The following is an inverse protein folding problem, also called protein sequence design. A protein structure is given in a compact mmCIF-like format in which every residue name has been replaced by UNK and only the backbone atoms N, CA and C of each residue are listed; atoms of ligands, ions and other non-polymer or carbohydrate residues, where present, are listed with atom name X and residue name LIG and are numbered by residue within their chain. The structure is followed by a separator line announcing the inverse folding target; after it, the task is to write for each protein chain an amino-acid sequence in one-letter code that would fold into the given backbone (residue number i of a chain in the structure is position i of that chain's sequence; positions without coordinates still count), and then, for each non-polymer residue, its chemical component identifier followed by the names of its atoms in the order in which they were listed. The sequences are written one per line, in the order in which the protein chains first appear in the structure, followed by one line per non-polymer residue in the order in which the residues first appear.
data_IF_867221114380
#
_entry.id   IF_867221114380
#
_cell.length_a   1.000
_cell.length_b   1.000
_cell.length_c   1.000
_cell.angle_alpha   90.00
_cell.angle_beta   90.00
_cell.angle_gamma   90.00
#
_symmetry.space_group_name_H-M   'P 1'
#
loop_
_entity.id
_entity.type
_entity.pdbx_description
1 polymer ?
#
# COMPACT_ATOMS: atom_id res chain seq x y z
N UNK A 1 8.10 28.44 -5.25
CA UNK A 1 7.22 27.75 -4.31
C UNK A 1 7.20 26.34 -4.66
N UNK A 2 8.03 25.08 -4.06
CA UNK A 2 7.76 23.87 -4.73
C UNK A 2 6.37 23.45 -4.25
N UNK A 3 5.44 23.06 -5.25
CA UNK A 3 4.30 22.25 -5.40
C UNK A 3 4.65 21.32 -4.71
N UNK A 4 4.21 20.69 -3.44
CA UNK A 4 4.38 19.18 -3.02
C UNK A 4 3.39 18.96 -4.11
N UNK A 5 4.26 17.48 -5.03
CA UNK A 5 3.72 16.99 -5.75
C UNK A 5 2.75 16.26 -5.58
N UNK A 6 1.46 15.93 -6.26
CA UNK A 6 0.39 15.08 -5.36
C UNK A 6 0.91 13.78 -5.21
N UNK A 7 0.73 13.36 -3.69
CA UNK A 7 0.89 11.80 -3.60
C UNK A 7 0.29 10.71 -4.69
N UNK A 8 1.03 10.19 -5.72
CA UNK A 8 0.57 9.20 -7.01
C UNK A 8 -0.14 8.24 -6.15
N UNK A 9 -1.67 7.80 -6.83
CA UNK A 9 -2.08 6.94 -6.20
C UNK A 9 -1.98 5.30 -7.03
N UNK A 10 -1.97 4.21 -6.58
CA UNK A 10 -1.47 2.86 -7.62
C UNK A 10 -2.72 1.94 -7.23
N UNK A 11 -3.44 1.55 -7.90
CA UNK A 11 -4.26 0.35 -8.15
C UNK A 11 -3.92 -0.77 -7.70
N UNK A 12 -4.47 -1.63 -6.88
CA UNK A 12 -4.46 -3.19 -6.99
C UNK A 12 -3.65 -3.68 -8.44
N UNK A 13 -4.41 -3.61 -9.77
CA UNK A 13 -4.21 -3.87 -10.85
C UNK A 13 -2.85 -3.54 -11.51
N UNK A 14 -2.39 -2.24 -10.98
CA UNK A 14 -1.30 -1.78 -11.26
C UNK A 14 0.12 -2.07 -10.32
N UNK A 15 0.09 -2.51 -9.16
CA UNK A 15 1.27 -2.67 -8.13
C UNK A 15 2.03 -3.77 -8.91
N UNK A 16 3.39 -3.82 -8.95
CA UNK A 16 4.17 -4.46 -9.67
C UNK A 16 4.28 -5.86 -9.26
N UNK A 17 4.48 -6.65 -10.88
CA UNK A 17 4.54 -8.10 -10.38
C UNK A 17 4.93 -8.82 -9.68
N UNK A 18 6.26 -8.32 -9.14
CA UNK A 18 6.85 -8.32 -8.14
C UNK A 18 7.09 -7.81 -6.84
N UNK A 19 5.72 -7.70 -6.37
CA UNK A 19 5.62 -7.02 -5.10
C UNK A 19 5.78 -8.07 -3.72
N UNK A 20 6.37 -7.06 -3.05
CA UNK A 20 7.50 -6.94 -1.93
C UNK A 20 6.76 -8.41 -1.04
N UNK A 21 5.79 -8.56 -0.97
CA UNK A 21 4.86 -10.09 0.09
C UNK A 21 3.91 -10.53 -0.55
N UNK A 22 3.46 -11.40 -0.09
CA UNK A 22 2.57 -12.34 -0.45
C UNK A 22 1.27 -11.77 -0.46
N UNK A 23 0.57 -10.98 0.31
CA UNK A 23 -0.69 -10.09 -0.20
C UNK A 23 -0.22 -9.40 -0.37
N UNK A 24 -1.45 -8.92 -1.31
CA UNK A 24 -2.06 -7.36 -1.91
C UNK A 24 -3.05 -6.83 -1.41
N UNK A 25 -2.45 -5.30 -0.91
CA UNK A 25 -3.72 -4.00 -0.89
C UNK A 25 -4.12 -3.98 -1.78
N UNK A 26 -5.45 -3.15 -1.85
CA UNK A 26 -6.27 -2.75 -2.59
C UNK A 26 -5.72 -1.16 -3.59
N UNK A 27 -5.16 -0.90 -2.62
CA UNK A 27 -4.06 0.81 -3.58
C UNK A 27 -2.55 0.56 -2.73
N UNK A 28 -1.41 1.27 -3.34
CA UNK A 28 -0.81 1.79 -3.01
C UNK A 28 -0.67 3.97 -3.32
N UNK A 29 0.34 3.83 -2.65
CA UNK A 29 0.39 5.81 -2.18
C UNK A 29 2.39 5.61 -2.94
N UNK A 30 3.00 6.44 -4.02
CA UNK A 30 4.03 6.51 -4.30
C UNK A 30 4.66 7.61 -3.96
N UNK A 31 5.52 7.70 -3.24
CA UNK A 31 6.60 8.80 -2.82
C UNK A 31 7.32 9.96 -4.21
N UNK A 32 7.37 11.07 -4.31
CA UNK A 32 8.10 11.96 -5.42
C UNK A 32 9.18 11.03 -6.14
N UNK A 33 9.47 10.37 -5.22
CA UNK A 33 11.01 9.22 -6.21
C UNK A 33 10.24 8.20 -6.62
N UNK A 34 8.75 7.59 -6.98
CA UNK A 34 8.39 6.90 -7.30
C UNK A 34 8.56 5.49 -6.93
N UNK A 35 8.84 5.52 -5.35
CA UNK A 35 8.64 4.39 -4.34
C UNK A 35 7.56 4.14 -3.72
N UNK A 36 7.40 2.98 -3.34
CA UNK A 36 5.85 2.61 -2.51
C UNK A 36 6.17 3.34 -1.55
N UNK A 37 5.84 3.95 -1.04
CA UNK A 37 5.75 4.91 0.64
C UNK A 37 4.71 3.99 2.02
N UNK A 38 3.23 3.89 0.99
CA UNK A 38 2.52 2.93 1.94
C UNK A 38 1.86 2.22 1.34
N UNK A 39 0.91 1.42 1.47
CA UNK A 39 -0.16 0.54 1.13
C UNK A 39 -1.47 0.81 2.11
N UNK A 40 -2.65 0.77 1.35
CA UNK A 40 -4.26 1.23 1.65
C UNK A 40 -5.49 -0.06 1.59
N UNK A 41 -6.35 -0.41 2.28
CA UNK A 41 -7.35 -1.35 1.92
C UNK A 41 -8.34 0.03 2.40
N UNK A 42 -9.34 -0.57 1.67
CA UNK A 42 -10.53 0.26 1.68
C UNK A 42 -11.79 -0.05 1.43
N UNK A 43 -12.56 0.32 1.62
CA UNK A 43 -14.16 -0.24 1.51
C UNK A 43 -14.49 -1.60 1.32
N UNK A 44 -13.99 -2.47 2.02
CA UNK A 44 -14.34 -4.00 2.23
C UNK A 44 -14.46 -4.35 3.53
N UNK A 45 -15.30 -5.59 3.52
CA UNK A 45 -15.52 -6.25 4.71
C UNK A 45 -14.57 -7.17 4.90
N UNK A 46 -13.50 -6.57 5.35
CA UNK A 46 -11.96 -7.53 5.14
C UNK A 46 -12.18 -8.70 6.98
N UNK A 47 -12.05 -9.68 6.43
CA UNK A 47 -12.00 -10.84 8.12
C UNK A 47 -10.66 -10.36 8.94
N UNK A 48 -10.28 -9.79 9.98
CA UNK A 48 -9.31 -9.28 10.94
C UNK A 48 -7.99 -10.09 10.78
N UNK A 49 -8.02 -11.33 10.72
CA UNK A 49 -7.32 -12.33 10.29
C UNK A 49 -6.49 -11.49 8.76
N UNK A 50 -7.14 -11.42 7.60
CA UNK A 50 -6.46 -10.42 6.58
C UNK A 50 -5.74 -9.39 6.79
N UNK A 51 -6.34 -8.68 7.80
CA UNK A 51 -5.46 -7.10 8.03
C UNK A 51 -4.22 -7.10 9.22
N UNK A 52 -4.17 -8.46 10.12
CA UNK A 52 -3.26 -8.80 10.42
C UNK A 52 -2.21 -9.25 9.54
N UNK A 53 -2.68 -10.17 8.57
CA UNK A 53 -1.74 -10.84 8.09
C UNK A 53 -0.68 -9.82 7.02
N UNK A 54 -2.00 -8.51 6.69
CA UNK A 54 -1.60 -7.66 5.59
C UNK A 54 -0.69 -6.45 6.03
N UNK A 55 -1.02 -6.21 7.50
CA UNK A 55 0.03 -5.64 8.15
C UNK A 55 1.37 -6.17 8.71
N UNK A 56 1.54 -6.84 9.33
CA UNK A 56 2.39 -7.54 9.34
C UNK A 56 3.71 -7.95 8.23
N UNK A 57 3.20 -8.43 7.22
CA UNK A 57 3.43 -8.66 6.44
C UNK A 57 4.38 -7.54 5.87
N UNK A 58 3.54 -6.31 5.47
CA UNK A 58 4.25 -4.99 4.86
C UNK A 58 5.39 -4.32 6.44
N UNK A 59 4.98 -4.19 7.29
CA UNK A 59 6.05 -4.00 8.24
C UNK A 59 7.38 -4.45 8.43
N UNK A 60 7.13 -5.58 8.03
CA UNK A 60 8.48 -6.81 7.49
C UNK A 60 9.13 -6.10 6.38
N UNK A 61 8.89 -5.33 5.48
CA UNK A 61 9.46 -4.63 4.48
C UNK A 61 9.32 -3.48 4.33
N UNK A 62 9.19 -2.63 5.39
CA UNK A 62 9.07 -1.11 6.20
C UNK A 62 8.06 -0.35 5.39
N UNK A 63 6.95 -0.86 4.93
CA UNK A 63 5.98 -0.42 4.38
C UNK A 63 4.51 -0.06 5.25
N UNK A 64 4.43 1.34 5.37
CA UNK A 64 3.46 1.93 6.02
C UNK A 64 2.11 1.28 5.71
N UNK A 65 0.93 1.30 6.51
CA UNK A 65 -0.34 0.36 6.11
C UNK A 65 -1.24 1.05 6.39
N UNK A 66 -2.31 1.60 5.94
CA UNK A 66 -3.67 2.21 6.24
C UNK A 66 -4.59 1.49 5.71
N UNK A 67 -6.49 1.44 6.83
CA UNK A 67 -7.12 1.11 6.64
C UNK A 67 -8.18 2.28 6.94
N UNK A 68 -8.69 2.49 5.00
CA UNK A 68 -9.89 3.83 4.99
C UNK A 68 -11.01 3.63 4.76
#
# INVERSE_FOLDING_TARGET
TQERAAEDWVSEDRLPRDWLVKVRPDAAIRDHEGRIARAVEYGGDYPVSRLIEIHEQLASVGIGYELW
#
